data_IF_651053299202
#
_entry.id   IF_651053299202
#
_cell.length_a   1.000
_cell.length_b   1.000
_cell.length_c   1.000
_cell.angle_alpha   90.00
_cell.angle_beta   90.00
_cell.angle_gamma   90.00
#
_symmetry.space_group_name_H-M   'P 1'
#
loop_
_entity.id
_entity.type
_entity.pdbx_description
1 polymer ?
#
# COMPACT_ATOMS: atom_id res chain seq x y z
N UNK A 1 -1.46 55.16 23.64
CA UNK A 1 -0.78 54.67 22.33
C UNK A 1 0.30 53.64 22.32
N UNK A 2 1.47 53.07 22.99
CA UNK A 2 2.17 52.27 22.94
C UNK A 2 1.82 50.95 23.78
N UNK A 3 1.05 51.36 24.96
CA UNK A 3 0.31 50.60 25.57
C UNK A 3 -0.99 49.18 24.66
N UNK A 4 -1.60 50.11 24.19
CA UNK A 4 -2.78 49.53 23.28
C UNK A 4 -1.78 48.70 21.94
N UNK A 5 -0.81 49.22 21.44
CA UNK A 5 -0.42 48.44 20.76
C UNK A 5 0.43 47.34 21.46
N UNK A 6 1.01 46.87 22.03
CA UNK A 6 1.10 46.23 22.85
C UNK A 6 0.23 44.98 22.93
N UNK A 7 -0.88 45.31 23.26
CA UNK A 7 -2.00 44.32 23.55
C UNK A 7 -2.66 43.71 22.27
N UNK A 8 -2.56 44.61 21.25
CA UNK A 8 -2.86 43.95 19.82
C UNK A 8 -2.05 42.86 19.39
N UNK A 9 -0.24 43.00 19.70
CA UNK A 9 0.41 42.03 19.12
C UNK A 9 0.42 40.93 20.41
N UNK A 10 0.07 40.81 21.59
CA UNK A 10 0.25 40.02 22.51
C UNK A 10 -0.64 38.99 22.45
N UNK A 11 -2.21 39.42 21.39
CA UNK A 11 -3.25 38.47 20.73
C UNK A 11 -3.10 37.84 19.67
N UNK A 12 -2.10 38.07 18.59
CA UNK A 12 -1.58 37.69 18.08
C UNK A 12 -0.45 36.75 17.90
N UNK A 13 0.08 36.31 19.03
CA UNK A 13 0.82 35.15 19.37
C UNK A 13 1.67 35.04 18.01
N UNK A 14 2.01 36.12 18.18
CA UNK A 14 3.43 35.95 17.33
C UNK A 14 4.90 36.41 17.89
N UNK A 15 5.38 34.99 17.06
CA UNK A 15 6.46 35.12 17.56
C UNK A 15 7.70 36.12 17.22
N UNK A 16 8.44 36.00 18.13
CA UNK A 16 9.67 37.29 18.44
C UNK A 16 10.05 37.86 17.01
N UNK A 17 10.25 36.50 16.13
CA UNK A 17 10.95 36.49 14.84
C UNK A 17 10.35 37.21 13.64
N UNK A 18 9.12 37.24 13.93
CA UNK A 18 7.55 37.70 13.21
C UNK A 18 7.52 39.07 13.47
N UNK A 19 7.65 38.99 14.23
CA UNK A 19 7.42 40.93 15.22
C UNK A 19 8.84 41.69 14.53
N UNK A 20 10.37 41.55 14.69
CA UNK A 20 11.35 41.85 13.51
C UNK A 20 10.69 42.09 12.31
N UNK A 21 10.13 41.34 11.62
CA UNK A 21 9.77 41.12 9.88
C UNK A 21 9.10 42.25 9.98
N UNK A 22 7.55 42.29 11.02
CA UNK A 22 7.08 43.13 11.24
C UNK A 22 7.24 44.76 11.09
N UNK A 23 8.38 44.80 12.08
CA UNK A 23 8.91 46.29 12.15
C UNK A 23 10.55 46.51 10.43
N UNK A 24 10.27 45.90 10.32
CA UNK A 24 11.61 45.83 8.85
C UNK A 24 10.53 46.42 8.17
N UNK A 25 9.52 45.68 7.92
CA UNK A 25 8.28 45.83 7.10
C UNK A 25 8.04 47.39 7.01
N UNK A 26 7.64 47.69 8.40
CA UNK A 26 7.17 49.00 9.02
C UNK A 26 7.93 49.85 8.37
N UNK A 27 9.25 49.76 8.66
CA UNK A 27 10.35 51.00 8.08
C UNK A 27 10.67 51.21 6.35
N UNK A 28 10.50 49.96 5.64
CA UNK A 28 10.45 49.56 4.01
C UNK A 28 9.25 50.46 3.79
N UNK A 29 8.29 50.43 4.03
CA UNK A 29 6.54 51.03 4.05
C UNK A 29 6.80 52.65 4.19
N UNK A 30 7.56 52.83 5.12
CA UNK A 30 8.12 54.39 5.51
C UNK A 30 8.44 55.24 4.56
N UNK A 31 9.69 54.12 4.27
CA UNK A 31 10.72 54.57 3.23
C UNK A 31 9.80 55.11 1.71
N UNK A 32 9.17 54.17 1.98
CA UNK A 32 8.33 53.83 0.15
C UNK A 32 7.37 55.12 0.31
N UNK A 33 6.56 55.12 1.28
CA UNK A 33 5.75 56.62 1.40
C UNK A 33 6.75 57.88 1.11
N UNK A 34 7.90 58.42 1.80
CA UNK A 34 8.60 59.72 1.90
C UNK A 34 9.22 59.43 0.43
N UNK A 35 9.66 58.48 -0.34
CA UNK A 35 10.24 58.64 -1.85
C UNK A 35 8.79 58.77 -2.78
N UNK A 36 7.64 58.12 -2.72
CA UNK A 36 6.75 58.19 -3.70
C UNK A 36 5.66 58.78 -3.21
N UNK A 37 4.85 60.10 -3.50
CA UNK A 37 4.01 60.43 -3.53
C UNK A 37 2.72 60.08 -3.17
N UNK A 38 2.48 58.91 -4.28
CA UNK A 38 0.98 58.06 -4.61
C UNK A 38 0.87 57.40 -3.31
N UNK A 39 1.90 56.62 -2.86
CA UNK A 39 1.15 56.30 -1.49
C UNK A 39 1.11 57.21 0.19
N UNK A 40 1.42 58.94 0.33
CA UNK A 40 1.45 59.64 1.37
C UNK A 40 0.14 59.26 2.47
N UNK A 41 -1.21 59.08 1.21
CA UNK A 41 -2.42 58.57 1.96
C UNK A 41 -2.90 57.52 2.56
N UNK A 42 -1.81 56.65 2.43
CA UNK A 42 -2.54 54.78 2.38
C UNK A 42 -2.36 55.03 4.37
N UNK A 43 -3.14 54.52 4.93
CA UNK A 43 -2.80 53.58 6.11
C UNK A 43 -1.87 52.53 6.21
N UNK A 44 -0.31 52.58 6.97
CA UNK A 44 0.27 51.74 6.94
C UNK A 44 0.06 50.60 8.07
N UNK A 45 -0.94 50.92 8.94
CA UNK A 45 -1.22 50.16 9.80
C UNK A 45 -2.33 49.06 9.24
N UNK A 46 -3.50 49.55 7.92
CA UNK A 46 -4.46 49.00 7.22
C UNK A 46 -3.33 48.22 6.34
N UNK A 47 -2.36 48.56 5.49
CA UNK A 47 -1.86 47.56 4.75
C UNK A 47 -0.88 46.73 5.43
N UNK A 48 -0.26 46.85 6.42
CA UNK A 48 0.27 45.91 7.19
C UNK A 48 -0.52 44.32 7.72
N UNK A 49 -1.99 44.97 8.22
CA UNK A 49 -3.15 44.27 8.54
C UNK A 49 -3.38 43.14 7.22
N UNK A 50 -3.48 44.11 6.51
CA UNK A 50 -3.95 43.20 5.10
C UNK A 50 -2.79 42.56 4.53
N UNK A 51 -1.59 42.91 4.35
CA UNK A 51 -0.55 41.92 4.34
C UNK A 51 -0.20 39.88 5.36
N UNK A 52 -0.47 40.81 6.38
CA UNK A 52 -0.13 39.55 7.49
C UNK A 52 -1.90 38.51 7.14
N UNK A 53 -2.79 39.14 7.16
CA UNK A 53 -4.03 38.14 6.45
C UNK A 53 -3.64 37.57 5.31
N UNK A 54 -2.90 38.15 4.05
CA UNK A 54 -2.89 37.64 2.77
C UNK A 54 -1.51 36.38 3.28
N UNK A 55 -0.53 36.04 4.09
CA UNK A 55 0.44 35.67 4.30
C UNK A 55 0.12 34.36 4.93
N UNK A 56 -1.40 34.66 5.74
CA UNK A 56 -2.04 33.24 6.81
C UNK A 56 -2.82 32.43 5.68
N UNK A 57 -3.45 33.34 4.81
CA UNK A 57 -4.44 32.94 3.87
C UNK A 57 -3.29 31.66 2.38
N UNK A 58 -1.86 32.24 2.49
CA UNK A 58 -1.02 31.91 1.63
C UNK A 58 -0.17 30.49 1.87
N UNK A 59 -0.56 30.70 3.21
CA UNK A 59 0.13 29.32 3.96
C UNK A 59 -0.98 27.96 4.29
N UNK A 60 -1.79 28.31 4.37
CA UNK A 60 -3.76 28.09 4.66
C UNK A 60 -3.70 26.97 3.33
N UNK A 61 -3.56 27.90 1.76
CA UNK A 61 -3.67 27.17 0.48
C UNK A 61 -1.89 26.37 0.81
N UNK A 62 -0.48 26.71 0.74
CA UNK A 62 0.03 25.87 1.04
C UNK A 62 0.14 24.49 1.21
N UNK A 63 -0.81 24.48 2.50
CA UNK A 63 -0.95 23.26 3.42
C UNK A 63 -2.22 21.99 3.07
N UNK A 64 -3.25 23.05 2.02
CA UNK A 64 -4.02 22.22 0.93
C UNK A 64 -3.50 21.70 0.02
N UNK A 65 -2.79 22.48 -0.90
CA UNK A 65 -1.76 21.56 -1.73
C UNK A 65 -0.99 20.54 -1.18
N UNK A 66 -0.50 20.31 0.06
CA UNK A 66 0.07 19.19 0.38
C UNK A 66 -1.08 18.30 0.97
N UNK A 67 -2.49 18.47 1.39
CA UNK A 67 -2.96 17.64 1.47
C UNK A 67 -3.68 16.91 0.25
N UNK A 68 -3.85 17.87 -0.90
CA UNK A 68 -4.30 17.32 -2.88
C UNK A 68 -3.33 16.77 -3.13
N UNK A 69 -2.57 16.47 -2.95
CA UNK A 69 -0.95 15.59 -3.30
C UNK A 69 -0.97 14.80 -2.49
N UNK A 70 -1.12 14.29 -1.15
CA UNK A 70 -1.59 13.54 -0.89
C UNK A 70 -2.54 12.17 -1.23
N UNK A 71 -3.30 13.31 -1.26
CA UNK A 71 -4.97 12.13 -1.98
C UNK A 71 -4.83 12.16 -3.05
N UNK A 72 -4.23 12.60 -4.26
CA UNK A 72 -3.84 12.40 -5.47
C UNK A 72 -2.68 10.95 -5.47
N UNK A 73 -1.86 10.55 -4.49
CA UNK A 73 -1.45 9.68 -4.65
C UNK A 73 -2.27 8.47 -3.85
N UNK A 74 -3.56 8.76 -3.04
CA UNK A 74 -3.86 7.78 -2.58
C UNK A 74 -5.07 7.16 -3.71
N UNK A 75 -5.31 8.17 -4.29
CA UNK A 75 -6.28 7.90 -5.63
C UNK A 75 -5.86 7.16 -6.73
N UNK A 76 -4.63 7.06 -6.63
CA UNK A 76 -3.93 6.38 -8.14
C UNK A 76 -3.85 5.03 -7.32
N UNK A 77 -3.28 4.93 -6.34
CA UNK A 77 -3.38 3.52 -5.44
C UNK A 77 -4.70 2.78 -5.58
N UNK A 78 -5.72 3.61 -5.26
CA UNK A 78 -6.30 3.26 -5.39
C UNK A 78 -7.31 2.56 -6.77
N UNK A 79 -6.50 3.54 -7.93
CA UNK A 79 -7.35 2.68 -9.40
C UNK A 79 -6.42 1.71 -9.88
N UNK A 80 -5.12 1.91 -9.24
CA UNK A 80 -4.79 0.50 -9.41
C UNK A 80 -5.07 -0.65 -9.18
N UNK A 81 -5.24 -0.74 -7.73
CA UNK A 81 -5.74 -1.48 -6.94
C UNK A 81 -7.26 -2.00 -7.69
N UNK A 82 -8.17 -1.36 -8.14
CA UNK A 82 -9.46 -1.56 -8.59
C UNK A 82 -8.87 -1.96 -10.25
N UNK A 83 -8.30 -1.44 -11.07
CA UNK A 83 -7.49 -1.98 -12.18
C UNK A 83 -6.84 -4.00 -11.61
N UNK A 84 -6.95 -3.69 -10.80
CA UNK A 84 -6.58 -5.16 -10.25
C UNK A 84 -7.17 -6.03 -10.10
N UNK A 85 -8.09 -5.66 -9.06
CA UNK A 85 -9.58 -6.08 -8.86
C UNK A 85 -10.13 -6.97 -10.00
N UNK A 86 -10.80 -5.93 -10.97
CA UNK A 86 -11.04 -5.66 -12.14
C UNK A 86 -10.53 -7.45 -13.45
N UNK A 87 -9.02 -7.30 -13.54
CA UNK A 87 -8.29 -8.29 -13.84
C UNK A 87 -8.66 -9.81 -13.75
N UNK A 88 -8.59 -9.63 -11.98
CA UNK A 88 -8.86 -11.00 -11.52
C UNK A 88 -10.34 -11.50 -11.88
N UNK A 89 -11.46 -10.47 -11.73
CA UNK A 89 -12.64 -10.88 -11.86
C UNK A 89 -12.93 -11.24 -13.40
N UNK A 90 -12.07 -10.99 -14.29
CA UNK A 90 -12.01 -10.93 -15.61
C UNK A 90 -11.31 -12.62 -15.85
N UNK A 91 -10.58 -13.03 -15.25
CA UNK A 91 -9.44 -13.79 -15.35
C UNK A 91 -9.96 -15.59 -14.64
N UNK A 92 -10.51 -14.82 -13.57
CA UNK A 92 -10.75 -16.34 -12.51
C UNK A 92 -12.18 -15.96 -12.22
N UNK A 93 -13.24 -15.43 -12.52
CA UNK A 93 -14.18 -15.10 -12.34
C UNK A 93 -14.84 -14.43 -10.88
N UNK A 94 -15.55 -15.18 -10.02
CA UNK A 94 -15.82 -14.74 -8.68
C UNK A 94 -15.03 -15.25 -7.41
N UNK A 95 -13.79 -16.35 -8.16
CA UNK A 95 -12.46 -16.97 -7.66
C UNK A 95 -12.01 -15.62 -6.53
N UNK A 96 -11.25 -16.01 -5.55
CA UNK A 96 -11.01 -15.24 -4.71
C UNK A 96 -9.28 -15.45 -5.47
N UNK A 97 -8.83 -13.91 -5.03
CA UNK A 97 -7.74 -13.66 -5.52
C UNK A 97 -6.49 -14.62 -5.62
N UNK A 98 -5.53 -14.60 -5.58
CA UNK A 98 -3.92 -15.46 -5.70
C UNK A 98 -3.41 -14.38 -4.34
N UNK A 99 -3.04 -15.12 -3.12
CA UNK A 99 -2.89 -14.63 -2.05
C UNK A 99 -1.11 -13.88 -2.90
N UNK A 100 -0.57 -14.55 -3.30
CA UNK A 100 1.15 -13.71 -3.71
C UNK A 100 1.29 -13.75 -5.66
N UNK A 101 1.32 -12.17 -5.62
CA UNK A 101 1.70 -11.77 -7.16
C UNK A 101 3.00 -11.22 -6.71
N UNK A 102 3.72 -11.67 -8.18
CA UNK A 102 4.71 -10.22 -8.40
C UNK A 102 4.56 -8.70 -7.84
N UNK A 103 5.59 -8.58 -7.54
CA UNK A 103 4.93 -6.38 -7.04
C UNK A 103 5.02 -5.90 -8.92
N UNK A 104 3.86 -4.83 -8.89
CA UNK A 104 4.15 -4.46 -10.18
C UNK A 104 3.83 -4.98 -11.55
N UNK A 105 3.40 -6.41 -11.78
CA UNK A 105 2.90 -7.14 -12.39
C UNK A 105 1.74 -7.67 -12.20
N UNK A 106 0.55 -7.51 -13.47
CA UNK A 106 -0.61 -8.07 -12.64
C UNK A 106 -0.67 -9.12 -13.16
N UNK A 107 0.61 -10.57 -13.68
CA UNK A 107 -0.11 -11.36 -14.46
C UNK A 107 1.15 -12.40 -13.98
N UNK A 108 1.79 -12.52 -13.15
CA UNK A 108 2.63 -13.37 -12.45
C UNK A 108 2.08 -13.62 -11.13
N UNK A 109 1.54 -14.66 -10.88
CA UNK A 109 1.04 -15.17 -9.90
C UNK A 109 2.52 -16.38 -9.12
N UNK A 110 2.91 -16.19 -7.74
CA UNK A 110 3.76 -16.54 -7.22
C UNK A 110 3.29 -18.43 -6.10
N UNK A 111 4.31 -18.92 -6.28
CA UNK A 111 3.16 -20.15 -5.49
C UNK A 111 3.92 -20.49 -4.72
N UNK A 112 3.27 -20.94 -3.52
CA UNK A 112 3.28 -21.73 -2.25
C UNK A 112 4.72 -22.54 -2.19
N UNK A 113 3.98 -23.66 -2.57
CA UNK A 113 4.84 -24.87 -2.89
C UNK A 113 4.67 -25.60 -4.22
N UNK A 114 6.27 -25.90 -4.52
CA UNK A 114 6.08 -26.98 -5.28
C UNK A 114 5.57 -28.43 -5.45
N UNK A 115 4.30 -29.14 -6.05
CA UNK A 115 4.15 -29.74 -5.59
C UNK A 115 4.23 -31.34 -6.64
N UNK A 116 4.74 -32.48 -6.53
CA UNK A 116 4.91 -32.95 -7.11
C UNK A 116 4.23 -34.53 -6.67
N UNK A 117 3.15 -34.64 -8.01
CA UNK A 117 2.08 -36.56 -7.53
C UNK A 117 2.88 -37.23 -8.96
N UNK A 118 3.27 -38.14 -7.79
CA UNK A 118 3.77 -39.29 -8.01
C UNK A 118 2.96 -40.89 -7.95
N UNK A 119 3.48 -41.94 -8.33
CA UNK A 119 2.23 -43.11 -8.16
C UNK A 119 1.82 -43.10 -6.38
N UNK A 120 2.61 -42.65 -5.20
CA UNK A 120 2.46 -42.95 -3.90
C UNK A 120 1.89 -41.98 -3.38
N UNK A 121 1.71 -40.35 -3.95
CA UNK A 121 0.73 -39.67 -2.94
C UNK A 121 1.62 -38.19 -3.87
N UNK A 122 1.43 -37.12 -2.81
CA UNK A 122 2.35 -35.78 -3.26
C UNK A 122 3.19 -35.11 -2.53
N UNK A 123 4.26 -34.96 -3.17
CA UNK A 123 5.39 -34.27 -1.84
C UNK A 123 5.37 -32.90 -2.13
N UNK A 124 5.82 -32.15 -1.03
CA UNK A 124 5.59 -30.65 -1.11
C UNK A 124 7.45 -30.10 -1.10
N UNK A 125 7.41 -29.31 -1.93
CA UNK A 125 8.62 -28.35 -1.75
C UNK A 125 8.49 -26.90 -1.65
N UNK A 126 9.13 -26.41 -0.61
CA UNK A 126 8.99 -25.07 -0.87
C UNK A 126 9.68 -24.04 -2.23
N UNK A 127 9.46 -22.69 -2.04
CA UNK A 127 9.26 -22.10 -3.51
C UNK A 127 10.73 -21.12 -3.03
N UNK A 128 11.28 -20.97 -1.70
CA UNK A 128 11.97 -20.16 -1.01
C UNK A 128 13.39 -19.89 -1.72
N UNK A 129 13.77 -20.50 -2.33
CA UNK A 129 15.07 -20.27 -3.49
C UNK A 129 14.63 -19.17 -4.69
N UNK A 130 12.99 -19.88 -5.26
CA UNK A 130 12.92 -19.00 -6.26
C UNK A 130 11.82 -18.00 -6.08
N UNK A 131 11.54 -17.72 -4.30
CA UNK A 131 10.85 -16.20 -4.41
C UNK A 131 11.88 -15.91 -2.89
N UNK A 132 12.98 -15.62 -2.98
CA UNK A 132 13.77 -15.53 -1.65
C UNK A 132 13.24 -13.83 -1.15
N UNK A 133 12.44 -13.13 -1.63
CA UNK A 133 11.22 -12.02 -1.06
C UNK A 133 10.61 -12.52 -0.23
N UNK A 134 9.54 -14.09 -0.57
CA UNK A 134 8.63 -14.34 0.00
C UNK A 134 8.96 -15.23 1.69
N UNK A 135 10.43 -15.63 1.78
CA UNK A 135 10.31 -16.15 2.92
C UNK A 135 9.52 -15.74 4.31
N UNK A 136 10.17 -14.15 4.40
CA UNK A 136 9.31 -13.75 5.86
C UNK A 136 7.68 -13.82 5.59
N UNK A 137 6.73 -13.63 4.73
CA UNK A 137 5.62 -13.70 4.47
C UNK A 137 5.31 -15.05 4.91
N UNK A 138 6.32 -16.12 4.15
CA UNK A 138 6.20 -17.47 4.26
C UNK A 138 5.83 -17.95 5.73
N UNK A 139 7.24 -17.59 6.67
CA UNK A 139 6.96 -17.51 8.10
C UNK A 139 5.88 -17.58 8.99
N UNK A 140 5.11 -16.13 8.19
CA UNK A 140 3.93 -15.61 8.67
C UNK A 140 2.49 -16.77 8.70
N UNK A 141 2.92 -18.09 7.68
CA UNK A 141 2.03 -18.83 7.44
C UNK A 141 1.79 -20.12 8.75
N UNK A 142 0.92 -20.50 8.91
CA UNK A 142 0.29 -21.26 9.85
C UNK A 142 0.75 -23.11 8.86
N UNK A 143 2.11 -23.23 8.47
CA UNK A 143 2.99 -24.22 7.90
C UNK A 143 3.37 -25.50 8.66
N UNK A 144 3.40 -25.01 10.21
CA UNK A 144 4.42 -26.33 11.50
C UNK A 144 3.82 -27.26 11.43
N UNK A 145 2.69 -27.58 10.28
CA UNK A 145 2.29 -28.78 10.19
C UNK A 145 2.33 -29.76 8.44
N UNK A 146 3.05 -28.54 7.76
CA UNK A 146 3.30 -29.40 6.58
C UNK A 146 4.96 -29.81 6.35
N UNK A 147 4.74 -31.18 6.24
CA UNK A 147 5.66 -31.81 6.03
C UNK A 147 6.66 -31.63 4.73
N UNK A 148 7.79 -31.30 4.54
CA UNK A 148 8.02 -31.35 2.86
C UNK A 148 8.87 -32.33 2.51
N UNK A 149 9.49 -32.21 1.50
CA UNK A 149 9.64 -33.54 0.68
C UNK A 149 9.45 -34.94 1.36
N UNK A 150 8.52 -35.13 1.80
CA UNK A 150 7.79 -36.46 2.36
C UNK A 150 6.28 -36.80 1.28
N UNK A 151 6.24 -37.88 1.00
CA UNK A 151 5.57 -38.88 0.06
C UNK A 151 3.92 -38.47 1.04
N UNK A 152 3.00 -37.69 0.76
CA UNK A 152 1.84 -37.59 1.50
C UNK A 152 0.43 -38.18 0.76
N UNK A 153 -0.15 -39.04 1.11
CA UNK A 153 -1.24 -39.34 0.64
C UNK A 153 -2.72 -38.25 0.75
N UNK A 154 -3.39 -38.26 0.30
CA UNK A 154 -4.73 -37.02 0.03
C UNK A 154 -5.19 -36.61 1.22
N UNK A 155 -4.88 -37.31 2.53
CA UNK A 155 -5.90 -37.26 3.53
C UNK A 155 -4.69 -36.18 4.49
N UNK A 156 -3.63 -36.82 4.20
CA UNK A 156 -2.16 -36.36 4.76
C UNK A 156 -1.92 -35.12 4.62
N UNK A 157 -2.02 -34.77 3.39
CA UNK A 157 -2.38 -33.34 2.54
C UNK A 157 -2.94 -32.61 2.84
N UNK A 158 -4.52 -32.37 3.10
CA UNK A 158 -5.52 -32.28 3.61
C UNK A 158 -5.26 -31.65 4.78
N UNK A 159 -5.31 -32.27 5.74
CA UNK A 159 -4.92 -32.50 6.93
C UNK A 159 -3.85 -31.16 7.56
N UNK A 160 -2.92 -31.72 6.73
CA UNK A 160 -1.57 -30.50 7.07
C UNK A 160 -1.90 -29.43 6.37
N UNK A 161 -2.27 -28.78 5.29
CA UNK A 161 -2.57 -27.58 4.61
C UNK A 161 -3.57 -27.16 4.78
N UNK A 162 -4.39 -27.59 5.99
CA UNK A 162 -5.74 -26.89 6.71
C UNK A 162 -5.78 -25.61 7.27
N UNK A 163 -5.00 -25.17 7.75
CA UNK A 163 -4.69 -24.63 8.74
C UNK A 163 -4.41 -22.75 7.69
N UNK A 164 -3.56 -23.65 6.75
CA UNK A 164 -3.25 -22.14 5.73
C UNK A 164 -4.35 -22.11 4.70
N UNK A 165 -5.01 -22.69 4.16
CA UNK A 165 -6.40 -22.60 3.78
C UNK A 165 -7.60 -22.01 5.35
N UNK A 166 -7.46 -22.30 5.96
CA UNK A 166 -8.56 -21.69 6.47
C UNK A 166 -8.60 -19.77 6.71
N UNK A 167 -7.01 -19.76 7.27
CA UNK A 167 -6.96 -18.75 7.26
C UNK A 167 -7.04 -17.86 5.88
N UNK A 168 -7.08 -18.02 4.99
CA UNK A 168 -7.04 -17.57 4.03
C UNK A 168 -8.08 -17.61 3.07
N UNK A 169 -9.03 -18.40 3.51
CA UNK A 169 -10.34 -18.91 2.75
C UNK A 169 -11.15 -18.16 2.22
N UNK A 170 -11.36 -16.71 2.83
CA UNK A 170 -12.20 -15.46 2.22
C UNK A 170 -11.89 -14.51 1.75
N UNK A 171 -10.35 -14.56 2.06
CA UNK A 171 -9.74 -13.50 1.64
C UNK A 171 -8.93 -13.58 -0.09
N UNK A 172 -8.21 -14.71 0.13
CA UNK A 172 -7.40 -14.72 -1.34
C UNK A 172 -6.73 -16.90 -0.85
N UNK A 173 -6.52 -16.96 -2.34
CA UNK A 173 -6.13 -18.33 -2.25
C UNK A 173 -4.41 -18.61 -2.89
N UNK A 174 -3.96 -19.22 -2.47
CA UNK A 174 -2.20 -19.65 -2.95
C UNK A 174 -2.08 -20.29 -4.04
N UNK A 175 -1.55 -20.44 -4.52
CA UNK A 175 -0.91 -21.45 -5.91
C UNK A 175 0.24 -22.53 -5.67
N UNK A 176 -0.09 -23.48 -5.82
CA UNK A 176 0.73 -24.47 -6.51
C UNK A 176 1.27 -24.66 -7.39
N UNK A 177 2.48 -25.19 -7.81
CA UNK A 177 3.03 -25.38 -9.09
C UNK A 177 2.95 -27.14 -9.34
N UNK A 178 1.76 -27.63 -9.62
CA UNK A 178 2.26 -28.69 -10.14
C UNK A 178 2.46 -29.69 -11.27
N UNK A 179 3.13 -30.55 -10.68
CA UNK A 179 4.17 -31.21 -11.78
C UNK A 179 3.46 -33.21 -11.85
N UNK A 180 3.42 -33.50 -12.51
CA UNK A 180 2.96 -34.91 -13.24
C UNK A 180 3.80 -35.91 -12.80
N UNK A 181 3.72 -36.81 -12.20
CA UNK A 181 5.09 -37.81 -12.41
C UNK A 181 4.42 -38.96 -12.02
N UNK A 182 2.76 -39.34 -11.92
CA UNK A 182 2.21 -40.53 -11.36
C UNK A 182 1.99 -41.30 -13.39
N UNK A 183 2.79 -41.53 -13.85
CA UNK A 183 3.05 -42.01 -15.00
C UNK A 183 1.27 -42.01 -16.00
N UNK A 184 0.97 -43.38 -16.42
CA UNK A 184 -0.28 -43.61 -17.12
C UNK A 184 -1.28 -43.42 -16.03
N UNK A 185 -0.83 -43.28 -14.69
CA UNK A 185 -2.60 -43.60 -13.37
C UNK A 185 -3.13 -42.08 -13.81
N UNK A 186 -4.23 -41.86 -14.97
CA UNK A 186 -5.20 -41.01 -14.83
C UNK A 186 -5.72 -40.89 -13.65
N UNK A 187 -5.96 -41.58 -13.00
CA UNK A 187 -7.34 -41.53 -11.86
C UNK A 187 -6.79 -40.91 -10.99
N UNK A 188 -5.33 -41.79 -10.21
CA UNK A 188 -4.50 -41.14 -9.93
C UNK A 188 -4.56 -40.23 -9.44
N UNK A 189 -3.69 -39.74 -10.84
CA UNK A 189 -3.30 -38.19 -11.13
C UNK A 189 -4.68 -37.33 -10.53
N UNK A 190 -5.66 -37.27 -11.13
CA UNK A 190 -7.10 -36.57 -10.88
C UNK A 190 -7.23 -36.65 -9.44
N UNK A 191 -7.12 -37.68 -8.41
CA UNK A 191 -7.21 -37.98 -7.28
C UNK A 191 -6.72 -36.63 -6.52
N UNK A 192 -5.30 -37.07 -6.61
CA UNK A 192 -4.24 -35.80 -5.69
C UNK A 192 -4.54 -34.62 -6.29
N UNK A 193 -4.64 -34.22 -7.61
CA UNK A 193 -5.01 -32.98 -8.30
C UNK A 193 -6.59 -32.40 -7.20
N UNK A 194 -7.58 -33.05 -7.39
CA UNK A 194 -8.71 -32.73 -6.30
C UNK A 194 -8.28 -32.30 -5.21
N UNK A 195 -7.85 -33.08 -4.43
CA UNK A 195 -7.15 -33.04 -3.04
C UNK A 195 -6.32 -31.42 -3.29
N UNK A 196 -5.78 -31.36 -3.90
CA UNK A 196 -4.57 -29.75 -4.23
C UNK A 196 -5.97 -28.88 -4.28
N UNK A 197 -6.57 -29.02 -5.57
CA UNK A 197 -7.77 -28.05 -5.53
C UNK A 197 -8.89 -27.59 -4.68
N UNK A 198 -8.88 -28.76 -3.61
CA UNK A 198 -9.46 -28.60 -2.15
C UNK A 198 -8.85 -27.17 -1.44
N UNK A 199 -8.17 -26.89 -1.38
CA UNK A 199 -7.35 -26.14 -0.56
C UNK A 199 -6.43 -24.78 -1.24
N UNK A 200 -5.90 -25.09 -2.97
CA UNK A 200 -4.94 -24.25 -3.37
C UNK A 200 -5.82 -24.00 -5.03
N UNK A 201 -5.16 -22.82 -5.39
CA UNK A 201 -5.33 -22.80 -6.80
C UNK A 201 -4.11 -23.64 -7.08
N UNK A 202 -3.90 -24.29 -8.61
CA UNK A 202 -2.96 -25.13 -9.19
C UNK A 202 -2.28 -24.40 -10.61
N UNK A 203 -1.13 -24.26 -10.83
CA UNK A 203 -0.94 -24.09 -12.31
C UNK A 203 0.22 -25.53 -12.56
N UNK A 204 -0.44 -25.98 -13.68
CA UNK A 204 0.50 -27.41 -14.11
C UNK A 204 1.33 -27.08 -14.97
N UNK A 205 2.72 -27.53 -14.55
CA UNK A 205 3.89 -27.42 -15.36
C UNK A 205 3.73 -28.66 -16.47
N UNK A 206 4.10 -27.67 -17.78
CA UNK A 206 3.73 -28.83 -18.68
C UNK A 206 4.68 -29.59 -19.22
#
# INVERSE_FOLDING_TARGET
>A
ELRDQNQIYKNLDVDALQLAEFQKFKELIAELKEKNGEFADMDIDEIVSELVLAKEKYQEIKDKDSEIAKLMDKLKDYEEAKKLLAYYEERFGNDLPPCWTKKGTLAKVEYLYDAVINDDGVILTNTDSRYPHRVKDRKNLPLGAVTEGVVLNAQQFLNQTKAVFVLNKETCRHYLLVKDLSGNNKNHFKKYLSAIEDHFYKYEDK
#
